data_IF_441662919576
#
_entry.id   IF_441662919576
#
_cell.length_a   1.000
_cell.length_b   1.000
_cell.length_c   1.000
_cell.angle_alpha   90.00
_cell.angle_beta   90.00
_cell.angle_gamma   90.00
#
_symmetry.space_group_name_H-M   'P 1'
#
loop_
_entity.id
_entity.type
_entity.pdbx_description
1 polymer ?
#
# COMPACT_ATOMS: atom_id res chain seq x y z
N UNK A 1 10.65 6.87 -5.71
CA UNK A 1 9.27 6.51 -4.28
C UNK A 1 8.08 6.49 -5.07
N UNK A 2 7.98 5.15 -5.22
CA UNK A 2 6.63 4.30 -5.81
C UNK A 2 5.62 4.89 -5.97
N UNK A 3 4.68 5.08 -6.36
CA UNK A 3 3.09 5.27 -6.02
C UNK A 3 2.23 4.16 -6.58
N UNK A 4 1.41 3.89 -5.72
CA UNK A 4 0.30 2.98 -5.94
C UNK A 4 -0.93 3.12 -5.77
N UNK A 5 -1.84 3.62 -6.69
CA UNK A 5 -3.21 4.29 -6.66
C UNK A 5 -3.90 2.90 -6.58
N UNK A 6 -5.20 2.95 -5.25
CA UNK A 6 -5.71 1.87 -5.08
C UNK A 6 -7.14 2.33 -5.35
N UNK A 7 -7.83 1.35 -6.01
CA UNK A 7 -9.18 1.78 -6.66
C UNK A 7 -9.97 0.61 -5.90
N UNK A 8 -10.40 0.79 -4.70
CA UNK A 8 -11.82 -0.32 -4.20
C UNK A 8 -13.27 0.13 -4.52
N UNK A 9 -13.64 -1.19 -4.99
CA UNK A 9 -15.01 -1.04 -5.53
C UNK A 9 -15.88 0.12 -4.90
N UNK A 10 -16.91 0.67 -5.79
CA UNK A 10 -17.89 1.41 -5.36
C UNK A 10 -19.39 1.08 -5.62
N UNK A 11 -19.67 -0.22 -5.80
CA UNK A 11 -20.53 -1.31 -5.79
C UNK A 11 -20.97 -1.08 -4.11
N UNK A 12 -22.11 -0.04 -3.85
CA UNK A 12 -23.05 0.14 -2.60
C UNK A 12 -24.39 -0.98 -2.61
N UNK A 13 -24.54 -1.75 -4.00
CA UNK A 13 -25.63 -2.60 -3.83
C UNK A 13 -25.33 -3.82 -3.69
N UNK A 14 -24.38 -4.16 -3.63
CA UNK A 14 -23.65 -5.52 -4.00
C UNK A 14 -23.21 -6.12 -2.35
N UNK A 15 -24.63 -7.05 -1.50
CA UNK A 15 -24.53 -6.29 -0.53
C UNK A 15 -24.12 -7.87 -0.22
N UNK A 16 -22.99 -7.61 1.35
CA UNK A 16 -22.43 -9.37 2.00
C UNK A 16 -23.31 -9.87 2.53
N UNK A 17 -23.37 -11.37 2.25
CA UNK A 17 -24.40 -12.26 2.88
C UNK A 17 -23.97 -13.09 3.99
N UNK A 18 -25.25 -12.78 4.52
CA UNK A 18 -24.93 -13.13 6.45
C UNK A 18 -24.26 -11.71 7.21
N UNK A 19 -24.36 -10.97 6.25
CA UNK A 19 -23.37 -9.52 7.39
C UNK A 19 -24.05 -8.29 7.36
N UNK A 20 -24.87 -7.70 7.95
CA UNK A 20 -26.36 -6.58 7.97
C UNK A 20 -25.40 -5.53 7.63
N UNK A 21 -25.98 -4.63 6.86
CA UNK A 21 -25.34 -3.23 6.50
C UNK A 21 -24.00 -3.16 6.02
N UNK A 22 -23.20 -4.42 5.35
CA UNK A 22 -21.79 -3.84 4.77
C UNK A 22 -22.38 -4.23 3.26
N UNK A 23 -21.82 -3.69 2.52
CA UNK A 23 -21.92 -3.68 0.69
C UNK A 23 -20.14 -3.74 0.66
N UNK A 24 -20.23 -4.21 -1.10
CA UNK A 24 -18.84 -4.52 -1.64
C UNK A 24 -17.86 -3.09 -1.18
N UNK A 25 -18.66 -1.58 -1.67
CA UNK A 25 -18.08 -0.91 -1.11
C UNK A 25 -17.34 -0.69 -0.39
N UNK A 26 -18.32 -0.66 1.31
CA UNK A 26 -17.65 -0.71 2.50
C UNK A 26 -16.52 -1.21 2.80
N UNK A 27 -16.46 -2.63 2.38
CA UNK A 27 -15.26 -3.73 2.47
C UNK A 27 -13.97 -3.61 1.83
N UNK A 28 -14.28 -3.00 0.80
CA UNK A 28 -13.11 -2.78 -0.40
C UNK A 28 -12.53 -1.14 0.06
N UNK A 29 -13.60 -0.46 0.25
CA UNK A 29 -13.07 0.48 0.64
C UNK A 29 -12.34 0.91 2.31
N UNK A 30 -12.53 0.06 3.05
CA UNK A 30 -11.94 -0.41 4.62
C UNK A 30 -10.43 -1.31 4.51
N UNK A 31 -10.77 -2.45 3.02
CA UNK A 31 -9.04 -2.86 3.00
C UNK A 31 -8.23 -2.13 2.28
N UNK A 32 -9.14 -1.16 1.12
CA UNK A 32 -7.60 0.15 1.14
C UNK A 32 -7.40 0.98 2.30
N UNK A 33 -7.86 1.59 2.30
CA UNK A 33 -8.00 2.37 4.07
C UNK A 33 -6.71 1.91 4.88
N UNK A 34 -6.80 0.12 4.86
CA UNK A 34 -6.03 -0.26 5.83
C UNK A 34 -4.43 -0.74 4.88
N UNK A 35 -4.57 -0.76 3.76
CA UNK A 35 -3.31 -1.05 3.05
C UNK A 35 -2.60 0.67 3.24
N UNK A 36 -3.63 1.22 2.85
CA UNK A 36 -2.65 2.77 2.72
C UNK A 36 -1.94 3.11 4.54
N UNK A 37 -2.79 3.06 5.43
CA UNK A 37 -2.43 3.26 6.42
C UNK A 37 -0.73 2.05 6.88
N UNK A 38 -0.87 0.76 6.89
CA UNK A 38 -0.18 -0.66 7.03
C UNK A 38 1.22 0.34 6.31
N UNK A 39 0.92 1.16 5.04
CA UNK A 39 1.97 0.75 3.97
C UNK A 39 2.56 2.28 4.05
N UNK A 40 2.18 3.20 4.99
CA UNK A 40 2.97 4.29 5.82
C UNK A 40 4.50 3.72 6.33
N UNK A 41 4.59 2.64 6.80
CA UNK A 41 5.61 2.32 6.91
C UNK A 41 6.20 2.09 5.77
N UNK A 42 6.38 2.24 4.37
CA UNK A 42 7.34 2.06 3.45
C UNK A 42 7.25 3.07 2.52
N UNK A 43 6.62 4.49 3.46
CA UNK A 43 6.41 6.18 2.33
C UNK A 43 7.89 6.22 2.33
N UNK A 44 9.31 6.04 2.66
CA UNK A 44 10.30 6.23 2.09
C UNK A 44 10.53 5.39 0.53
N UNK A 45 9.98 4.68 0.15
CA UNK A 45 9.97 3.82 -1.26
C UNK A 45 8.69 3.45 -1.65
N UNK A 46 7.31 3.60 -1.16
CA UNK A 46 6.14 3.16 -1.29
C UNK A 46 5.23 4.63 -1.06
N UNK A 47 4.45 5.41 -1.95
CA UNK A 47 3.43 5.67 -1.65
C UNK A 47 2.13 5.14 -1.93
N UNK A 48 0.81 5.08 -1.13
CA UNK A 48 -0.24 4.30 -1.56
C UNK A 48 -0.95 5.68 -1.36
N UNK A 49 -2.12 5.65 -2.85
CA UNK A 49 -3.05 6.95 -2.69
C UNK A 49 -4.75 6.02 -2.68
N UNK A 50 -5.72 6.39 -2.07
CA UNK A 50 -6.87 6.10 -2.41
C UNK A 50 -8.07 6.93 -2.01
N UNK A 51 -8.48 7.03 -3.55
CA UNK A 51 -9.47 7.97 -3.85
C UNK A 51 -10.71 8.12 -2.55
N UNK A 52 -11.31 9.30 -2.72
CA UNK A 52 -12.83 9.09 -2.05
C UNK A 52 -13.77 8.24 -2.58
N UNK A 53 -14.73 7.67 -1.59
CA UNK A 53 -15.13 6.08 -1.19
C UNK A 53 -15.69 5.98 -2.59
N UNK A 54 -16.58 7.04 -3.17
CA UNK A 54 -17.42 7.23 -3.82
C UNK A 54 -17.14 7.62 -5.80
N UNK A 55 -15.90 7.77 -5.29
CA UNK A 55 -15.14 8.22 -6.63
C UNK A 55 -16.13 6.96 -7.85
N UNK A 56 -16.29 7.83 -9.04
CA UNK A 56 -16.73 7.32 -10.03
C UNK A 56 -15.07 6.85 -10.61
N UNK A 57 -15.56 5.54 -11.60
CA UNK A 57 -14.53 4.77 -12.40
C UNK A 57 -13.61 5.66 -13.13
N UNK A 58 -14.36 6.60 -14.13
CA UNK A 58 -13.66 7.86 -14.94
C UNK A 58 -12.50 8.44 -13.73
N UNK A 59 -13.06 8.97 -12.36
CA UNK A 59 -12.42 9.78 -11.96
C UNK A 59 -11.18 9.01 -11.35
N UNK A 60 -11.23 7.88 -10.90
CA UNK A 60 -9.90 6.90 -10.58
C UNK A 60 -9.08 6.75 -11.31
N UNK A 61 -9.40 6.38 -12.77
CA UNK A 61 -8.39 6.21 -13.96
C UNK A 61 -7.99 7.77 -14.19
N UNK A 62 -8.57 8.57 -13.92
CA UNK A 62 -8.24 10.13 -14.48
C UNK A 62 -7.11 10.54 -13.51
N UNK A 63 -7.50 10.27 -12.11
CA UNK A 63 -6.45 10.40 -10.82
C UNK A 63 -5.63 9.68 -10.87
N UNK A 64 -5.55 8.46 -11.17
CA UNK A 64 -4.52 7.37 -11.04
C UNK A 64 -3.22 8.04 -12.26
N UNK A 65 -3.50 7.97 -13.52
CA UNK A 65 -3.23 8.76 -14.37
C UNK A 65 -2.49 10.27 -14.46
N UNK A 66 -3.32 11.11 -13.89
CA UNK A 66 -2.87 12.74 -13.47
C UNK A 66 -1.93 12.86 -12.52
N UNK A 67 -1.64 11.41 -11.61
CA UNK A 67 -0.54 11.59 -10.15
C UNK A 67 0.48 10.70 -11.11
N UNK A 68 0.57 10.19 -12.24
CA UNK A 68 1.29 9.70 -12.75
C UNK A 68 1.98 8.62 -12.29
N UNK A 69 1.30 7.49 -11.00
CA UNK A 69 1.13 6.59 -10.26
C UNK A 69 2.05 4.87 -11.22
N UNK A 70 3.10 4.55 -10.49
CA UNK A 70 3.67 3.48 -10.89
C UNK A 70 2.75 2.47 -11.16
N UNK A 71 1.59 1.73 -10.37
CA UNK A 71 0.76 0.85 -10.24
C UNK A 71 -0.12 1.06 -10.35
N UNK A 72 -1.39 0.57 -10.68
CA UNK A 72 -2.79 1.09 -10.46
C UNK A 72 -3.36 -0.15 -9.91
N UNK A 73 -4.50 -0.53 -9.02
CA UNK A 73 -4.75 -2.13 -7.82
C UNK A 73 -6.10 -1.64 -7.90
N UNK A 74 -6.91 -2.17 -8.57
CA UNK A 74 -8.52 -2.26 -8.33
C UNK A 74 -8.96 -3.59 -7.39
N UNK A 75 -9.72 -2.97 -6.40
CA UNK A 75 -10.07 -3.84 -4.91
C UNK A 75 -11.19 -4.05 -5.32
N UNK A 76 -11.91 -5.37 -5.50
CA UNK A 76 -12.66 -6.07 -5.59
C UNK A 76 -13.28 -7.03 -5.03
N UNK A 77 -14.82 -7.47 -4.60
CA UNK A 77 -14.79 -9.13 -4.01
C UNK A 77 -16.18 -9.46 -4.78
N UNK A 78 -16.46 -11.27 -5.43
CA UNK A 78 -16.71 -11.32 -5.85
C UNK A 78 -18.37 -12.21 -5.94
N UNK A 79 -19.21 -12.42 -6.67
CA UNK A 79 -20.38 -13.07 -6.31
C UNK A 79 -20.46 -13.89 -7.34
N UNK A 80 -21.35 -15.01 -7.21
CA UNK A 80 -21.34 -16.00 -7.81
C UNK A 80 -22.65 -17.49 -7.84
N UNK A 81 -22.73 -18.22 -6.87
CA UNK A 81 -23.55 -18.72 -6.45
C UNK A 81 -24.04 -19.28 -5.15
N UNK A 82 -22.99 -18.37 -4.08
CA UNK A 82 -23.04 -18.61 -2.89
C UNK A 82 -22.31 -19.67 -1.67
N UNK A 83 -21.72 -20.39 -3.08
CA UNK A 83 -20.85 -21.31 -2.77
C UNK A 83 -19.43 -21.57 -2.85
N UNK A 84 -18.66 -20.51 -4.13
CA UNK A 84 -17.82 -20.48 -4.63
C UNK A 84 -16.82 -19.72 -3.23
N UNK A 85 -15.54 -20.38 -3.17
CA UNK A 85 -14.16 -19.27 -2.73
C UNK A 85 -12.97 -19.09 -3.50
N UNK A 86 -12.14 -18.46 -2.87
CA UNK A 86 -10.92 -18.58 -4.00
C UNK A 86 -10.24 -16.68 -4.48
N UNK A 87 -9.87 -16.63 -4.55
CA UNK A 87 -9.27 -15.12 -4.83
C UNK A 87 -9.24 -15.46 -6.81
N UNK A 88 -9.10 -14.53 -7.19
CA UNK A 88 -9.31 -14.09 -8.85
C UNK A 88 -8.84 -12.78 -9.12
N UNK A 89 -7.56 -12.64 -9.69
CA UNK A 89 -7.30 -11.45 -10.11
C UNK A 89 -7.24 -11.57 -11.66
N UNK A 90 -7.21 -10.10 -12.65
CA UNK A 90 -7.25 -10.17 -13.67
C UNK A 90 -6.18 -8.98 -14.12
N UNK A 91 -5.95 -8.76 -15.40
CA UNK A 91 -4.45 -8.06 -16.20
C UNK A 91 -5.04 -8.06 -17.33
N UNK A 92 -4.88 -6.64 -17.64
CA UNK A 92 -4.93 -6.62 -19.01
C UNK A 92 -4.46 -7.42 -20.30
N UNK A 93 -4.77 -7.87 -21.94
CA UNK A 93 -4.09 -8.15 -22.57
C UNK A 93 -2.50 -7.86 -22.99
N UNK A 94 -1.56 -8.91 -23.42
CA UNK A 94 -0.24 -8.14 -23.75
C UNK A 94 0.66 -7.55 -22.73
N UNK A 95 -0.21 -7.17 -21.99
CA UNK A 95 0.34 -6.56 -20.37
C UNK A 95 1.58 -7.44 -19.10
N UNK A 96 2.94 -7.59 -19.57
CA UNK A 96 3.58 -8.46 -18.88
C UNK A 96 3.64 -8.18 -17.10
N UNK A 97 3.96 -6.91 -17.05
CA UNK A 97 3.79 -6.12 -16.05
C UNK A 97 2.70 -6.53 -15.22
N UNK A 98 1.45 -5.94 -15.56
CA UNK A 98 0.27 -6.42 -14.64
C UNK A 98 -0.28 -8.11 -14.75
N UNK A 99 0.43 -8.46 -15.54
CA UNK A 99 0.37 -10.14 -15.63
C UNK A 99 1.19 -10.51 -13.80
N UNK A 100 2.58 -9.78 -13.64
CA UNK A 100 3.30 -10.18 -13.10
C UNK A 100 2.73 -9.83 -11.06
N UNK A 101 1.86 -8.91 -11.62
CA UNK A 101 1.49 -7.88 -10.39
C UNK A 101 -0.01 -8.64 -9.75
N UNK A 102 -0.83 -9.26 -10.83
CA UNK A 102 -1.93 -9.71 -10.68
C UNK A 102 -1.46 -11.03 -10.25
N UNK A 103 -0.19 -12.41 -10.67
CA UNK A 103 0.11 -13.52 -10.23
C UNK A 103 0.14 -12.86 -8.93
N UNK A 104 1.49 -12.38 -8.40
CA UNK A 104 1.19 -11.80 -6.85
C UNK A 104 0.70 -11.81 -5.92
N UNK A 105 -0.87 -10.93 -6.59
CA UNK A 105 -1.58 -10.86 -5.51
C UNK A 105 -2.70 -12.07 -5.44
N UNK A 106 -3.00 -13.01 -6.48
CA UNK A 106 -3.41 -14.37 -6.31
C UNK A 106 -2.31 -15.36 -5.27
N UNK A 107 -1.43 -15.08 -5.87
CA UNK A 107 -0.36 -16.16 -4.82
C UNK A 107 -0.72 -16.08 -3.24
N UNK A 108 -0.59 -14.85 -2.84
CA UNK A 108 -0.55 -14.07 -1.64
C UNK A 108 -1.77 -14.73 -0.87
N UNK A 109 -2.80 -13.95 -1.60
CA UNK A 109 -4.48 -14.26 -1.15
C UNK A 109 -4.89 -15.33 -0.99
N UNK A 110 -4.63 -16.33 -2.16
CA UNK A 110 -4.77 -17.70 -2.51
C UNK A 110 -4.56 -18.64 -1.31
N UNK A 111 -3.47 -18.00 -0.48
CA UNK A 111 -2.98 -18.95 0.78
C UNK A 111 -4.35 -19.02 1.72
N UNK A 112 -5.03 -17.53 1.91
CA UNK A 112 -5.88 -17.75 2.97
C UNK A 112 -7.15 -18.02 2.61
N UNK A 113 -7.49 -17.97 1.08
CA UNK A 113 -9.11 -17.72 0.41
C UNK A 113 -9.04 -19.23 -0.29
N UNK A 114 -8.04 -20.07 0.15
CA UNK A 114 -8.22 -21.61 -0.56
C UNK A 114 -7.40 -21.64 -1.96
N UNK A 115 -7.91 -20.93 -2.47
CA UNK A 115 -7.33 -20.59 -4.48
C UNK A 115 -7.01 -19.49 -4.66
N UNK A 116 -5.82 -19.17 -5.62
CA UNK A 116 -5.18 -17.89 -6.21
C UNK A 116 -5.42 -18.13 -7.65
N UNK A 117 -6.70 -17.44 -8.34
CA UNK A 117 -6.60 -17.97 -9.79
C UNK A 117 -5.98 -16.56 -10.48
N UNK A 118 -6.02 -16.16 -12.06
CA UNK A 118 -5.45 -15.56 -12.85
C UNK A 118 -6.25 -15.19 -13.80
N UNK A 119 -6.64 -14.16 -14.56
CA UNK A 119 -7.12 -14.33 -16.32
C UNK A 119 -6.97 -13.12 -16.85
N UNK A 120 -6.86 -12.86 -18.61
CA UNK A 120 -6.97 -11.81 -19.06
C UNK A 120 -8.24 -11.76 -19.18
N UNK A 121 -8.55 -10.10 -18.95
CA UNK A 121 -9.60 -9.49 -19.13
C UNK A 121 -9.38 -7.94 -19.65
N UNK A 122 -10.38 -7.92 -20.45
CA UNK A 122 -10.41 -5.84 -21.07
C UNK A 122 -11.35 -5.47 -20.30
N UNK A 123 -11.60 -5.20 -18.75
CA UNK A 123 -11.85 -4.57 -18.19
C UNK A 123 -11.44 -3.14 -18.44
N UNK A 124 -12.95 -2.07 -18.20
CA UNK A 124 -12.69 -0.82 -18.41
C UNK A 124 -11.23 -0.07 -17.89
N UNK A 125 -11.17 -0.01 -16.21
CA UNK A 125 -10.52 0.55 -15.66
C UNK A 125 -8.65 -0.04 -16.21
N UNK A 126 -8.70 -1.30 -16.19
CA UNK A 126 -7.81 -1.82 -16.93
C UNK A 126 -6.90 -1.33 -17.99
N UNK A 127 -7.75 -1.22 -18.94
CA UNK A 127 -7.09 -0.78 -20.15
C UNK A 127 -7.00 0.79 -20.62
N UNK A 128 -8.04 1.80 -19.86
CA UNK A 128 -7.70 2.92 -19.87
C UNK A 128 -6.93 3.82 -18.69
N UNK A 129 -6.10 2.59 -17.84
CA UNK A 129 -5.07 3.44 -17.24
C UNK A 129 -3.70 3.32 -18.14
N UNK A 130 -2.90 4.35 -17.92
CA UNK A 130 -1.14 3.61 -18.70
C UNK A 130 -0.14 3.56 -17.69
N UNK A 131 0.01 3.07 -16.54
CA UNK A 131 0.31 2.39 -15.92
C UNK A 131 0.32 0.50 -16.01
N UNK A 132 1.42 0.00 -15.21
CA UNK A 132 0.43 -1.29 -15.20
C UNK A 132 -0.72 -1.57 -14.11
N UNK A 133 -1.70 -2.59 -14.28
CA UNK A 133 -2.70 -2.66 -13.82
C UNK A 133 -3.33 -3.95 -13.65
N UNK A 134 -4.17 -4.06 -12.38
CA UNK A 134 -4.86 -5.30 -12.30
C UNK A 134 -5.79 -5.04 -10.88
N UNK A 135 -7.10 -6.09 -11.44
CA UNK A 135 -8.03 -6.34 -10.29
C UNK A 135 -8.27 -7.38 -9.98
N UNK A 136 -8.65 -7.37 -8.35
CA UNK A 136 -8.54 -8.52 -7.65
C UNK A 136 -9.95 -8.62 -7.07
N UNK A 137 -10.38 -9.67 -7.06
CA UNK A 137 -11.52 -10.15 -6.97
C UNK A 137 -10.65 -10.74 -5.23
N UNK A 138 -11.00 -10.31 -3.86
CA UNK A 138 -10.58 -11.10 -3.00
C UNK A 138 -10.91 -12.06 -3.09
N UNK A 139 -12.16 -12.40 -2.41
CA UNK A 139 -13.06 -13.49 -2.45
C UNK A 139 -14.76 -13.26 -2.48
N UNK A 140 -15.40 -14.37 -2.19
CA UNK A 140 -16.73 -14.34 -3.08
C UNK A 140 -18.07 -13.81 -1.47
N UNK A 141 -18.26 -12.94 -1.91
CA UNK A 141 -19.24 -11.70 -0.78
C UNK A 141 -20.53 -12.71 -0.76
N UNK A 142 -21.14 -13.50 -1.65
CA UNK A 142 -22.48 -13.85 -1.65
C UNK A 142 -22.11 -15.26 -0.89
N UNK A 143 -21.46 -15.50 -0.57
CA UNK A 143 -20.76 -17.09 0.19
C UNK A 143 -20.81 -16.20 1.93
N UNK A 144 -21.86 -16.66 2.48
CA UNK A 144 -22.03 -15.91 4.38
C UNK A 144 -20.75 -16.01 4.63
N UNK A 145 -20.18 -17.58 4.66
CA UNK A 145 -18.62 -17.66 5.68
C UNK A 145 -17.43 -17.05 4.78
N UNK A 146 -17.46 -16.81 3.66
CA UNK A 146 -16.60 -15.96 2.82
C UNK A 146 -16.85 -14.39 3.28
N UNK A 147 -17.92 -13.83 3.26
CA UNK A 147 -18.40 -12.47 3.82
C UNK A 147 -17.87 -12.49 4.98
N UNK A 148 -18.49 -12.97 6.42
CA UNK A 148 -17.93 -12.84 7.41
C UNK A 148 -16.14 -12.79 7.21
N UNK A 149 -15.90 -13.74 7.09
CA UNK A 149 -13.95 -13.89 6.88
C UNK A 149 -13.30 -12.54 6.37
N UNK A 150 -14.26 -12.23 4.86
CA UNK A 150 -13.28 -11.07 4.59
C UNK A 150 -13.71 -9.48 5.48
N UNK A 151 -14.80 -9.56 6.23
CA UNK A 151 -14.66 -8.39 6.89
C UNK A 151 -14.17 -8.83 8.14
N UNK A 152 -13.85 -9.70 9.05
CA UNK A 152 -12.86 -9.85 9.69
C UNK A 152 -11.24 -10.03 9.65
N UNK A 153 -10.75 -9.93 8.35
CA UNK A 153 -9.96 -10.25 8.26
C UNK A 153 -8.89 -9.03 7.39
N UNK A 154 -9.69 -7.67 7.34
CA UNK A 154 -9.36 -6.66 6.39
C UNK A 154 -7.76 -6.26 6.40
N UNK A 155 -7.60 -6.44 7.86
CA UNK A 155 -5.85 -6.43 8.24
C UNK A 155 -4.55 -7.31 7.86
N UNK A 156 -5.19 -8.60 6.92
CA UNK A 156 -4.83 -10.11 6.64
C UNK A 156 -4.51 -9.71 5.20
N UNK A 157 -5.82 -9.43 4.77
CA UNK A 157 -6.10 -9.00 3.17
C UNK A 157 -5.27 -7.94 2.68
N UNK A 158 -5.03 -6.60 3.68
CA UNK A 158 -3.98 -5.72 3.57
C UNK A 158 -2.74 -6.09 3.38
N UNK A 159 -1.71 -7.02 4.34
CA UNK A 159 -0.59 -7.37 4.67
C UNK A 159 -0.55 -8.32 3.26
N UNK A 160 -1.81 -9.29 2.71
CA UNK A 160 -0.97 -9.30 1.38
C UNK A 160 -0.88 -8.90 0.33
N UNK A 161 -1.68 -7.88 0.10
CA UNK A 161 -1.38 -6.61 -0.53
C UNK A 161 -0.36 -5.96 -0.43
N UNK A 162 0.48 -6.05 0.20
CA UNK A 162 1.32 -5.05 1.05
C UNK A 162 2.96 -5.98 0.24
N UNK A 163 2.71 -7.32 1.06
CA UNK A 163 3.55 -8.14 -0.09
C UNK A 163 3.94 -8.51 -1.59
N UNK A 164 2.43 -8.56 -2.14
CA UNK A 164 2.66 -8.71 -3.14
C UNK A 164 3.15 -7.42 -4.12
N UNK A 165 2.95 -5.71 -3.47
CA UNK A 165 3.65 -4.59 -4.00
C UNK A 165 5.30 -4.65 -3.68
N UNK A 166 5.38 -4.68 -2.77
CA UNK A 166 6.70 -5.02 -2.09
C UNK A 166 7.60 -5.87 -3.10
N UNK A 167 7.06 -7.45 -3.36
CA UNK A 167 8.17 -8.03 -4.19
C UNK A 167 8.07 -7.54 -5.53
N UNK A 168 6.87 -6.98 -6.28
CA UNK A 168 6.43 -6.04 -7.40
C UNK A 168 7.92 -4.98 -7.39
N UNK A 169 7.75 -4.03 -6.57
CA UNK A 169 8.75 -3.01 -7.21
C UNK A 169 10.35 -3.34 -5.92
N UNK A 170 10.20 -4.76 -5.80
CA UNK A 170 11.54 -4.77 -5.20
C UNK A 170 12.04 -4.33 -3.79
N UNK A 171 10.55 -4.24 -3.13
CA UNK A 171 11.31 -3.36 -1.78
C UNK A 171 11.22 -4.50 -0.41
N UNK A 172 11.70 -4.04 0.12
CA UNK A 172 12.10 -4.90 1.55
C UNK A 172 10.64 -5.10 2.38
N UNK A 173 9.98 -5.99 2.47
CA UNK A 173 8.98 -6.28 3.35
C UNK A 173 9.01 -6.57 4.78
N UNK A 174 8.57 -6.22 5.47
CA UNK A 174 8.51 -5.89 6.81
C UNK A 174 7.38 -6.70 7.88
N UNK A 175 7.44 -7.85 8.22
CA UNK A 175 6.24 -8.56 9.24
C UNK A 175 6.15 -7.51 10.60
N UNK A 176 4.69 -7.60 10.71
CA UNK A 176 4.66 -6.79 11.84
C UNK A 176 3.83 -5.76 12.20
N UNK A 177 3.99 -4.92 11.47
CA UNK A 177 4.16 -3.44 11.19
C UNK A 177 4.92 -2.51 11.57
N UNK A 178 6.03 -3.06 12.35
CA UNK A 178 7.19 -1.76 12.47
C UNK A 178 8.41 -2.08 11.73
N UNK A 179 8.55 -1.25 10.85
CA UNK A 179 9.72 -1.14 10.29
C UNK A 179 11.05 -1.23 11.26
N UNK A 180 11.76 -1.43 11.17
CA UNK A 180 13.27 -0.98 12.53
C UNK A 180 13.23 -0.05 12.06
N UNK A 181 13.33 1.15 13.17
CA UNK A 181 13.92 2.11 12.96
C UNK A 181 15.19 2.43 13.21
N UNK A 182 15.71 3.36 12.90
CA UNK A 182 17.08 4.25 13.51
C UNK A 182 17.39 3.98 15.22
N UNK A 183 18.44 3.88 15.83
CA UNK A 183 18.83 4.05 17.10
C UNK A 183 18.24 4.54 17.87
N UNK A 184 18.03 6.14 17.63
CA UNK A 184 17.69 7.16 18.73
C UNK A 184 16.37 7.46 18.19
N UNK A 185 15.50 7.49 16.67
CA UNK A 185 14.30 8.25 16.05
C UNK A 185 13.51 7.12 16.17
N UNK A 186 12.22 7.25 16.17
CA UNK A 186 11.18 6.42 15.47
C UNK A 186 10.45 6.74 14.31
N UNK A 187 10.93 8.03 13.79
CA UNK A 187 10.25 8.32 12.05
C UNK A 187 11.71 8.23 10.95
N UNK A 188 12.58 7.74 11.28
CA UNK A 188 13.77 7.53 10.69
C UNK A 188 13.93 5.74 9.94
N UNK A 189 13.55 5.79 9.09
CA UNK A 189 13.60 4.08 8.84
C UNK A 189 14.99 3.98 8.60
N UNK A 190 14.84 2.52 9.74
CA UNK A 190 16.87 1.67 9.30
C UNK A 190 17.10 1.64 7.59
N UNK A 191 16.32 1.04 6.72
CA UNK A 191 16.33 1.30 5.64
C UNK A 191 16.40 2.42 4.84
N UNK A 192 16.42 3.43 5.29
CA UNK A 192 16.14 4.92 4.41
C UNK A 192 17.89 5.29 4.45
N UNK A 193 18.10 5.39 3.21
CA UNK A 193 19.31 5.96 2.97
C UNK A 193 20.53 7.00 3.65
N UNK A 194 19.44 7.42 4.73
CA UNK A 194 20.12 8.33 5.33
C UNK A 194 20.04 8.11 6.78
N UNK A 195 19.75 7.04 7.22
CA UNK A 195 19.67 6.03 8.90
C UNK A 195 21.38 5.96 9.51
N UNK A 196 21.97 6.02 8.78
CA UNK A 196 23.31 5.64 9.63
C UNK A 196 23.61 6.42 9.66
N UNK A 197 23.35 7.72 8.33
CA UNK A 197 24.24 9.18 8.78
C UNK A 197 23.56 10.06 9.96
N UNK A 198 22.18 9.94 9.95
CA UNK A 198 21.29 10.44 11.19
C UNK A 198 21.71 9.84 12.41
N UNK A 199 21.99 8.59 12.50
CA UNK A 199 22.33 8.39 14.00
C UNK A 199 23.65 8.75 14.42
N UNK A 200 24.73 9.19 13.29
CA UNK A 200 26.09 9.40 13.29
C UNK A 200 26.26 10.50 14.00
N UNK A 201 25.29 11.75 12.97
CA UNK A 201 25.50 13.07 13.40
C UNK A 201 24.30 13.15 14.81
N UNK A 202 23.43 12.47 15.26
CA UNK A 202 23.13 12.52 16.59
C UNK A 202 23.82 11.83 17.62
N UNK A 203 24.73 10.47 17.89
CA UNK A 203 25.95 10.49 18.37
C UNK A 203 27.53 11.82 18.67
N UNK A 204 27.12 12.41 17.72
CA UNK A 204 28.47 13.32 17.61
C UNK A 204 27.96 14.77 18.04
N UNK A 205 26.39 14.88 18.33
CA UNK A 205 25.71 15.99 19.27
C UNK A 205 25.31 17.12 18.26
N UNK A 206 25.78 16.86 16.74
CA UNK A 206 25.50 17.83 16.02
C UNK A 206 24.00 18.08 15.31
N UNK A 207 22.98 16.94 15.57
CA UNK A 207 21.23 17.19 16.00
C UNK A 207 21.04 16.07 16.49
N UNK A 208 20.09 16.89 17.44
CA UNK A 208 19.09 15.62 18.58
C UNK A 208 17.76 16.29 18.19
N UNK A 209 17.67 16.44 16.90
CA UNK A 209 15.97 15.54 16.70
C UNK A 209 14.82 17.07 16.96
N UNK A 210 13.49 17.13 17.04
CA UNK A 210 12.52 18.08 17.36
C UNK A 210 12.32 17.89 18.45
N UNK A 211 12.16 16.47 19.12
CA UNK A 211 10.80 15.76 20.55
C UNK A 211 10.73 14.68 20.23
N UNK A 212 10.28 14.42 21.27
CA UNK A 212 9.21 12.63 21.20
C UNK A 212 9.97 11.71 20.39
N UNK A 213 11.39 11.80 20.10
CA UNK A 213 12.46 10.68 19.52
C UNK A 213 12.03 10.99 18.17
N UNK A 214 11.63 11.97 17.70
CA UNK A 214 11.56 12.57 16.29
C UNK A 214 12.64 13.27 15.71
N UNK A 215 12.73 13.08 14.17
CA UNK A 215 14.34 13.93 13.46
C UNK A 215 13.46 14.71 12.71
N UNK A 216 12.19 14.49 11.71
CA UNK A 216 11.53 14.78 11.15
C UNK A 216 12.82 14.87 9.36
N UNK A 217 12.80 13.84 8.93
CA UNK A 217 14.19 13.57 7.70
C UNK A 217 14.02 14.65 6.88
N UNK A 218 12.51 14.85 6.47
CA UNK A 218 11.91 15.53 5.32
C UNK A 218 11.37 16.87 5.14
N UNK A 219 11.67 17.56 7.05
CA UNK A 219 11.55 18.85 6.83
C UNK A 219 12.46 19.91 6.41
N UNK A 220 12.37 20.98 5.65
CA UNK A 220 13.49 22.46 5.77
C UNK A 220 14.47 22.10 6.39
N UNK A 221 15.44 22.45 6.51
CA UNK A 221 16.15 22.96 7.85
C UNK A 221 16.73 24.58 7.25
N UNK A 222 16.27 25.13 8.71
CA UNK A 222 16.64 26.54 8.54
C UNK A 222 18.39 27.20 8.69
N UNK A 223 18.66 28.21 8.05
CA UNK A 223 19.62 28.83 7.84
C UNK A 223 20.50 28.92 9.43
N UNK A 224 19.07 29.09 9.92
CA UNK A 224 20.14 29.51 11.65
C UNK A 224 20.63 28.33 11.77
N UNK A 225 19.82 27.23 11.87
CA UNK A 225 20.21 25.96 12.18
C UNK A 225 21.13 25.20 11.57
N UNK A 226 21.35 25.15 10.06
CA UNK A 226 22.53 24.86 9.22
C UNK A 226 23.71 25.45 9.76
N UNK A 227 23.88 26.66 10.25
CA UNK A 227 24.62 27.52 10.76
C UNK A 227 25.43 26.61 12.28
N UNK A 228 24.27 26.79 12.83
CA UNK A 228 24.93 25.62 14.20
C UNK A 228 25.11 24.37 14.07
N UNK A 229 25.03 23.71 13.53
CA UNK A 229 25.49 22.30 12.78
C UNK A 229 26.68 22.74 12.20
N UNK A 230 27.22 23.44 11.08
CA UNK A 230 28.42 23.93 10.43
C UNK A 230 29.20 24.33 11.54
N UNK A 231 28.92 25.12 12.70
CA UNK A 231 30.06 25.57 13.80
C UNK A 231 30.39 24.37 14.81
N UNK A 232 29.42 23.61 14.98
CA UNK A 232 29.76 22.35 15.87
C UNK A 232 30.78 21.27 15.16
N UNK A 233 30.29 21.39 13.50
CA UNK A 233 31.26 20.25 13.21
C UNK A 233 32.54 21.14 12.96
N UNK A 234 32.56 22.20 12.50
CA UNK A 234 33.85 22.99 12.51
C UNK A 234 34.89 22.79 14.03
N UNK A 235 34.29 22.84 15.49
CA UNK A 235 34.87 22.41 17.07
C UNK A 235 35.02 20.87 16.75
N UNK A 236 34.28 20.16 16.22
CA UNK A 236 35.04 18.96 16.29
C UNK A 236 36.23 18.40 15.42
N UNK A 237 36.49 19.33 14.39
CA UNK A 237 37.88 18.67 13.61
C UNK A 237 38.75 19.40 13.87
N UNK A 238 38.58 20.65 14.91
CA UNK A 238 39.40 21.48 15.55
C UNK A 238 40.41 20.56 16.33
N UNK A 239 39.60 19.56 16.96
CA UNK A 239 40.45 18.55 18.22
C UNK A 239 41.10 17.84 17.79
#
# INVERSE_FOLDING_TARGET
>A
MYTVYLSPSNQTDNMYAGVPGVSECDNCYKIAKEIQLRGGRFGSEIRFIVPDKFSGMDSRIAGANGCNADLYVAIHTNAFNGNVTGTRTFYPPNAPLSNEIARLCAVYLGRFTGSGTMAEQRFYELTNTVMPATLVEVDFHDNPARAQWLVNNTRLIAECFLKAVCKYFNVQYFEGGEQPMSKYFVDVPKSAYYSSAVDKIHELGLMNGVGDNRFEPNKPITRGDLALVMSKLYDLVKK
#
